data_IF_298864594529
#
_entry.id   IF_298864594529
#
_cell.length_a   1.000
_cell.length_b   1.000
_cell.length_c   1.000
_cell.angle_alpha   90.00
_cell.angle_beta   90.00
_cell.angle_gamma   90.00
#
_symmetry.space_group_name_H-M   'P 1'
#
loop_
_entity.id
_entity.type
_entity.pdbx_description
1 polymer ?
#
# COMPACT_ATOMS: atom_id res chain seq x y z
N UNK A 1 -26.26 -69.78 35.17
CA UNK A 1 -26.57 -68.48 34.71
C UNK A 1 -27.77 -67.98 34.19
N UNK A 2 -28.79 -67.51 34.85
CA UNK A 2 -30.04 -67.25 33.84
C UNK A 2 -29.97 -66.67 32.85
N UNK A 3 -31.35 -66.92 31.72
CA UNK A 3 -31.18 -66.28 30.46
C UNK A 3 -31.19 -64.53 30.91
N UNK A 4 -31.85 -64.04 31.66
CA UNK A 4 -31.90 -62.78 32.47
C UNK A 4 -31.26 -62.22 32.38
N UNK A 5 -29.66 -62.85 33.06
CA UNK A 5 -28.02 -62.17 33.00
C UNK A 5 -27.57 -61.96 31.76
N UNK A 6 -27.75 -62.88 30.85
CA UNK A 6 -27.15 -62.48 30.11
C UNK A 6 -27.97 -61.61 29.28
N UNK A 7 -29.29 -61.19 28.85
CA UNK A 7 -29.69 -60.17 28.31
C UNK A 7 -29.38 -58.80 28.98
N UNK A 8 -29.08 -58.83 30.08
CA UNK A 8 -28.78 -57.50 30.94
C UNK A 8 -27.22 -57.30 30.26
N UNK A 9 -26.24 -58.20 30.20
CA UNK A 9 -25.52 -58.33 29.97
C UNK A 9 -24.63 -57.49 28.26
N UNK A 10 -25.85 -58.27 27.90
CA UNK A 10 -26.15 -57.48 26.06
C UNK A 10 -26.35 -56.36 25.80
N UNK A 11 -27.09 -55.82 26.78
CA UNK A 11 -28.01 -54.60 27.15
C UNK A 11 -27.03 -53.51 27.50
N UNK A 12 -26.58 -53.94 28.67
CA UNK A 12 -25.28 -52.73 29.14
C UNK A 12 -24.15 -52.75 27.79
N UNK A 13 -23.96 -53.99 27.32
CA UNK A 13 -22.60 -53.66 26.28
C UNK A 13 -22.82 -52.99 24.98
N UNK A 14 -23.96 -53.26 24.29
CA UNK A 14 -24.80 -52.08 23.63
C UNK A 14 -24.83 -50.56 24.01
N UNK A 15 -25.60 -50.59 25.11
CA UNK A 15 -25.58 -48.80 25.87
C UNK A 15 -24.15 -48.21 26.02
N UNK A 16 -23.21 -48.93 26.63
CA UNK A 16 -21.67 -48.26 26.69
C UNK A 16 -21.28 -48.28 25.16
N UNK A 17 -21.12 -49.37 24.33
CA UNK A 17 -20.51 -48.91 23.21
C UNK A 17 -21.67 -47.70 22.07
N UNK A 18 -22.95 -47.74 22.33
CA UNK A 18 -23.57 -46.66 21.83
C UNK A 18 -22.90 -45.18 22.72
N UNK A 19 -22.99 -44.96 23.72
CA UNK A 19 -22.30 -44.20 24.37
C UNK A 19 -20.82 -43.53 24.20
N UNK A 20 -19.90 -44.52 24.15
CA UNK A 20 -18.67 -44.27 23.46
C UNK A 20 -18.92 -43.78 21.86
N UNK A 21 -19.57 -44.27 20.85
CA UNK A 21 -19.83 -44.13 19.31
C UNK A 21 -20.04 -42.34 19.64
N UNK A 22 -20.83 -41.89 20.49
CA UNK A 22 -21.51 -40.52 20.54
C UNK A 22 -20.37 -39.94 21.53
N UNK A 23 -19.73 -40.18 22.12
CA UNK A 23 -18.75 -39.68 22.61
C UNK A 23 -17.38 -39.39 21.18
N UNK A 24 -17.10 -40.24 20.52
CA UNK A 24 -16.07 -40.05 19.79
C UNK A 24 -16.66 -38.89 18.67
N UNK A 25 -17.84 -39.20 18.17
CA UNK A 25 -18.52 -38.23 17.47
C UNK A 25 -18.41 -36.71 17.56
N UNK A 26 -18.78 -36.61 19.25
CA UNK A 26 -18.51 -35.10 19.69
C UNK A 26 -16.81 -34.53 19.15
N UNK A 27 -16.19 -35.80 19.88
CA UNK A 27 -14.59 -35.17 19.93
C UNK A 27 -14.49 -35.23 18.40
N UNK A 28 -15.02 -35.94 17.45
CA UNK A 28 -14.37 -35.64 16.34
C UNK A 28 -15.37 -34.28 15.46
N UNK A 29 -16.33 -33.99 15.76
CA UNK A 29 -17.03 -32.55 15.83
C UNK A 29 -16.29 -31.49 15.98
N UNK A 30 -15.44 -31.72 17.19
CA UNK A 30 -14.94 -30.76 17.85
C UNK A 30 -12.93 -30.39 17.24
N UNK A 31 -12.47 -31.52 16.64
CA UNK A 31 -11.95 -31.57 16.36
C UNK A 31 -11.45 -31.00 14.82
N UNK A 32 -12.93 -30.92 14.21
CA UNK A 32 -13.51 -30.21 12.92
C UNK A 32 -13.71 -29.11 12.90
N UNK A 33 -14.65 -28.72 14.32
CA UNK A 33 -14.49 -27.60 14.17
C UNK A 33 -13.67 -26.45 14.38
N UNK A 34 -12.33 -26.87 15.10
CA UNK A 34 -10.90 -26.39 16.00
C UNK A 34 -10.05 -26.69 14.70
N UNK A 35 -10.20 -27.45 13.65
CA UNK A 35 -9.26 -27.27 12.30
C UNK A 35 -9.83 -26.09 11.61
N UNK A 36 -10.69 -26.21 11.30
CA UNK A 36 -11.96 -25.04 10.32
C UNK A 36 -11.24 -23.80 10.79
N UNK A 37 -11.14 -23.58 12.11
CA UNK A 37 -10.97 -22.30 12.85
C UNK A 37 -9.57 -22.06 12.81
N UNK A 38 -8.80 -22.64 12.81
CA UNK A 38 -7.01 -23.16 12.48
C UNK A 38 -6.65 -22.53 11.09
N UNK A 39 -7.27 -23.22 10.23
CA UNK A 39 -7.02 -23.18 8.83
C UNK A 39 -7.46 -21.61 8.08
N UNK A 40 -8.79 -21.15 8.78
CA UNK A 40 -8.92 -19.25 9.16
C UNK A 40 -7.89 -18.02 9.13
N UNK A 41 -7.21 -18.67 10.61
CA UNK A 41 -5.89 -18.15 10.86
C UNK A 41 -4.91 -18.25 10.70
N UNK A 42 -4.68 -19.41 9.00
CA UNK A 42 -3.59 -19.76 8.55
C UNK A 42 -3.91 -18.97 7.41
N UNK A 43 -4.91 -18.77 6.89
CA UNK A 43 -5.47 -17.82 5.95
C UNK A 43 -4.98 -16.32 5.78
N UNK A 44 -5.50 -16.56 7.11
CA UNK A 44 -5.25 -14.59 7.33
C UNK A 44 -3.77 -14.22 7.72
N UNK A 45 -3.31 -15.12 7.98
CA UNK A 45 -1.55 -14.98 8.57
C UNK A 45 -0.51 -14.80 7.23
N UNK A 46 -1.29 -15.59 6.01
CA UNK A 46 -0.72 -16.13 4.96
C UNK A 46 -1.00 -14.19 3.68
N UNK A 47 -2.46 -14.05 4.64
CA UNK A 47 -2.91 -12.63 3.41
C UNK A 47 -2.05 -11.62 3.95
N UNK A 48 -1.84 -11.38 5.58
CA UNK A 48 -0.61 -10.63 6.11
C UNK A 48 0.78 -10.70 5.68
N UNK A 49 1.09 -11.56 5.33
CA UNK A 49 2.74 -12.03 4.76
C UNK A 49 2.35 -11.46 3.26
N UNK A 50 1.63 -11.73 2.45
CA UNK A 50 1.73 -11.68 1.13
C UNK A 50 1.32 -9.59 0.85
N UNK A 51 0.72 -9.48 2.17
CA UNK A 51 0.77 -7.80 2.11
C UNK A 51 2.01 -7.02 2.09
N UNK A 52 2.33 -7.82 3.29
CA UNK A 52 3.56 -7.39 3.77
C UNK A 52 5.15 -7.51 2.69
N UNK A 53 5.21 -8.73 2.18
CA UNK A 53 6.06 -8.81 1.07
C UNK A 53 5.91 -8.34 -0.61
N UNK A 54 4.72 -7.56 -0.51
CA UNK A 54 4.73 -6.65 -1.35
C UNK A 54 4.77 -5.16 -1.12
N UNK A 55 4.56 -4.80 -0.01
CA UNK A 55 5.27 -3.42 0.75
C UNK A 55 6.26 -3.30 0.44
N UNK A 56 7.21 -4.65 1.18
CA UNK A 56 8.52 -4.35 0.83
C UNK A 56 8.97 -4.19 -0.35
N UNK A 57 8.60 -5.33 -1.06
CA UNK A 57 8.81 -5.18 -3.06
C UNK A 57 8.41 -4.01 -3.48
N UNK A 58 7.50 -3.14 -3.43
CA UNK A 58 7.04 -1.50 -3.97
C UNK A 58 7.84 -0.59 -3.08
N UNK A 59 8.98 -0.80 -1.70
CA UNK A 59 9.72 0.01 -0.98
C UNK A 59 10.95 -0.25 -1.62
N UNK A 60 10.99 -1.31 -2.30
CA UNK A 60 12.30 -1.18 -3.05
C UNK A 60 12.54 -0.77 -4.51
N UNK A 61 11.20 -1.48 -5.18
CA UNK A 61 11.46 -0.65 -6.54
C UNK A 61 10.81 1.06 -6.13
N UNK A 62 10.82 1.39 -5.17
CA UNK A 62 10.85 3.15 -5.04
C UNK A 62 11.84 3.25 -5.02
N UNK A 63 12.47 2.52 -4.03
CA UNK A 63 13.74 3.05 -3.62
C UNK A 63 15.00 2.72 -4.88
N UNK A 64 15.05 1.97 -5.96
CA UNK A 64 15.49 1.88 -7.06
C UNK A 64 14.80 3.03 -8.57
N UNK A 65 14.34 2.90 -8.60
CA UNK A 65 13.54 3.79 -9.47
C UNK A 65 13.16 5.34 -9.21
N UNK A 66 12.92 5.75 -7.56
CA UNK A 66 12.81 7.16 -7.55
C UNK A 66 14.14 7.32 -6.89
N UNK A 67 14.80 7.82 -7.46
CA UNK A 67 16.05 8.39 -7.49
C UNK A 67 15.62 9.83 -7.07
N UNK A 68 14.80 9.97 -6.11
CA UNK A 68 14.10 11.41 -5.39
C UNK A 68 15.46 12.04 -4.59
N UNK A 69 15.81 12.56 -5.25
CA UNK A 69 16.88 13.78 -4.83
C UNK A 69 15.55 15.08 -4.50
N UNK A 70 16.02 15.57 -3.78
CA UNK A 70 15.40 16.34 -3.36
C UNK A 70 15.73 17.28 -3.85
N UNK A 71 14.87 18.67 -4.59
CA UNK A 71 14.90 19.29 -5.43
C UNK A 71 14.89 20.54 -4.55
N UNK A 72 15.92 21.27 -4.32
CA UNK A 72 15.83 22.65 -3.30
C UNK A 72 15.10 23.75 -4.16
N UNK A 73 14.32 24.54 -3.18
CA UNK A 73 13.34 25.04 -3.75
C UNK A 73 13.67 26.18 -4.74
N UNK A 74 14.59 26.58 -4.86
CA UNK A 74 15.36 27.16 -5.78
C UNK A 74 15.22 26.75 -7.09
N UNK A 75 14.70 25.21 -7.13
CA UNK A 75 15.31 25.04 -8.45
C UNK A 75 13.92 25.08 -9.12
N UNK A 76 12.71 24.77 -8.05
CA UNK A 76 11.53 25.26 -9.01
C UNK A 76 11.00 26.55 -8.95
N UNK A 77 11.34 27.28 -9.96
CA UNK A 77 11.04 28.77 -10.14
C UNK A 77 9.78 28.69 -10.91
N UNK A 78 9.73 27.55 -11.93
CA UNK A 78 8.24 27.64 -12.63
C UNK A 78 7.46 26.66 -12.40
N UNK A 79 6.41 26.54 -12.50
CA UNK A 79 4.94 25.37 -12.25
C UNK A 79 5.34 24.56 -13.19
N UNK A 80 5.64 24.93 -14.40
CA UNK A 80 5.82 23.61 -15.43
C UNK A 80 7.40 23.25 -15.16
N UNK A 81 8.51 23.34 -14.24
CA UNK A 81 9.85 22.74 -13.97
C UNK A 81 8.99 21.93 -12.76
N UNK A 82 8.35 22.55 -12.13
CA UNK A 82 7.45 21.27 -10.79
C UNK A 82 6.55 20.40 -11.53
N UNK A 83 5.59 20.49 -12.74
CA UNK A 83 4.93 19.85 -13.54
C UNK A 83 5.82 18.43 -13.76
N UNK A 84 6.95 18.79 -14.67
CA UNK A 84 7.74 17.91 -15.19
C UNK A 84 8.61 17.18 -14.13
N UNK A 85 8.70 17.57 -12.76
CA UNK A 85 9.41 16.58 -11.94
C UNK A 85 8.32 15.76 -10.92
N UNK A 86 7.55 16.12 -10.92
CA UNK A 86 5.66 15.55 -10.69
C UNK A 86 5.15 14.49 -11.83
N UNK A 87 5.71 14.73 -13.18
CA UNK A 87 5.17 13.93 -14.60
C UNK A 87 4.08 14.14 -14.42
N UNK A 88 3.30 15.20 -14.50
CA UNK A 88 2.30 15.52 -14.74
C UNK A 88 2.26 16.67 -16.53
N UNK A 89 1.25 16.00 -17.33
CA UNK A 89 1.58 16.46 -18.84
C UNK A 89 0.93 17.79 -18.82
N UNK A 90 1.67 18.91 -18.89
CA UNK A 90 1.12 19.94 -18.90
C UNK A 90 0.88 20.21 -20.52
N UNK A 91 -0.46 21.02 -20.91
CA UNK A 91 -0.28 21.20 -22.29
C UNK A 91 0.38 22.62 -22.36
N UNK A 92 1.48 22.34 -23.86
CA UNK A 92 1.89 23.72 -24.15
C UNK A 92 1.14 24.81 -24.45
N UNK A 93 0.91 25.68 -23.61
CA UNK A 93 0.45 26.88 -23.87
C UNK A 93 1.64 28.13 -24.25
N UNK A 94 1.53 28.44 -25.91
CA UNK A 94 2.08 29.50 -26.41
C UNK A 94 2.84 30.44 -25.48
N UNK A 95 4.14 30.67 -25.19
CA UNK A 95 4.70 31.42 -24.60
C UNK A 95 4.12 33.01 -24.52
N UNK A 96 3.73 33.74 -24.17
CA UNK A 96 3.55 35.30 -24.17
C UNK A 96 4.37 35.95 -23.90
N UNK A 97 6.02 35.62 -24.02
CA UNK A 97 7.00 36.52 -24.01
C UNK A 97 7.21 36.97 -25.52
N UNK A 98 7.54 37.09 -26.38
CA UNK A 98 8.33 37.25 -27.53
C UNK A 98 9.15 36.99 -27.85
N UNK A 99 9.96 36.44 -28.60
CA UNK A 99 11.11 35.89 -28.75
C UNK A 99 12.59 36.21 -29.10
N UNK A 100 11.83 37.99 -29.28
CA UNK A 100 12.57 39.12 -29.72
C UNK A 100 12.82 40.08 -28.72
N UNK A 101 12.54 39.81 -27.45
CA UNK A 101 12.50 41.07 -26.53
C UNK A 101 14.02 41.03 -25.61
N UNK A 102 15.20 42.42 -26.23
CA UNK A 102 16.21 42.44 -25.69
C UNK A 102 15.90 42.26 -24.31
N UNK A 103 16.31 41.18 -23.44
CA UNK A 103 16.11 41.52 -21.87
C UNK A 103 17.01 42.52 -20.98
N UNK A 104 18.36 42.05 -21.93
CA UNK A 104 19.72 42.75 -21.69
C UNK A 104 19.85 44.79 -21.90
N UNK A 105 19.29 44.99 -22.48
CA UNK A 105 19.04 46.29 -23.12
C UNK A 105 17.51 47.10 -22.31
N UNK A 106 16.61 46.30 -22.27
CA UNK A 106 15.07 46.29 -20.90
C UNK A 106 16.31 46.81 -19.48
N UNK A 107 16.76 45.84 -19.14
CA UNK A 107 17.19 45.52 -18.02
C UNK A 107 18.78 47.04 -17.26
N UNK A 108 19.49 47.21 -18.66
CA UNK A 108 20.54 48.64 -18.47
C UNK A 108 19.28 49.57 -18.41
N UNK A 109 18.16 49.92 -18.95
CA UNK A 109 17.70 50.54 -19.12
C UNK A 109 16.99 51.13 -18.03
N UNK A 110 16.44 50.16 -17.11
CA UNK A 110 16.02 50.44 -15.88
C UNK A 110 16.92 50.63 -14.59
N UNK A 111 18.31 50.47 -15.23
CA UNK A 111 19.33 49.94 -14.10
C UNK A 111 20.12 51.87 -13.79
N UNK A 112 19.74 52.55 -15.05
CA UNK A 112 20.52 54.35 -15.36
C UNK A 112 19.26 55.16 -15.70
N UNK A 113 18.45 55.04 -14.41
CA UNK A 113 17.82 56.09 -14.26
C UNK A 113 18.70 57.57 -13.63
N UNK A 114 19.65 57.32 -13.44
CA UNK A 114 20.74 58.41 -12.51
C UNK A 114 21.27 58.99 -14.49
N UNK A 115 21.34 57.98 -15.30
CA UNK A 115 21.91 59.27 -16.34
C UNK A 115 20.92 60.03 -17.31
N UNK A 116 19.84 59.85 -17.20
CA UNK A 116 18.51 60.58 -17.79
C UNK A 116 18.09 62.00 -16.97
N UNK A 117 18.84 61.68 -15.75
CA UNK A 117 18.60 63.53 -15.15
C UNK A 117 19.87 63.69 -15.16
N UNK A 118 21.04 63.62 -15.91
CA UNK A 118 21.91 64.18 -16.21
C UNK A 118 21.88 65.12 -17.54
N UNK A 119 20.83 64.63 -18.33
CA UNK A 119 20.60 65.21 -19.97
C UNK A 119 19.56 66.50 -19.87
N UNK A 120 19.14 66.87 -18.83
CA UNK A 120 18.39 67.83 -19.12
C UNK A 120 18.86 69.65 -18.02
N UNK A 121 19.78 69.49 -17.53
CA UNK A 121 21.07 70.37 -17.20
C UNK A 121 21.93 71.16 -18.20
#
# INVERSE_FOLDING_TARGET
MSLAALLVLAAAGRFHAEANVRQSERELQRLADAREALQGDVDRVRLDVEVLENAGRLSELNAQHLALRTVRSEQIADDRDFARVVGIKVPEKPSAVPQNADIIGNAIGMNDLSAAERAVQ
#
